data_IF_623343634683
#
_entry.id   IF_623343634683
#
_cell.length_a   1.000
_cell.length_b   1.000
_cell.length_c   1.000
_cell.angle_alpha   90.00
_cell.angle_beta   90.00
_cell.angle_gamma   90.00
#
_symmetry.space_group_name_H-M   'P 1'
#
loop_
_entity.id
_entity.type
_entity.pdbx_description
1 polymer ?
#
# COMPACT_ATOMS: atom_id res chain seq x y z
N UNK A 1 8.37 6.26 15.25
CA UNK A 1 6.89 6.43 14.95
C UNK A 1 6.54 7.29 14.37
N UNK A 2 6.45 7.19 12.98
CA UNK A 2 6.82 8.00 11.54
C UNK A 2 5.36 8.08 11.69
N UNK A 3 4.30 8.77 11.86
CA UNK A 3 3.46 9.29 11.35
C UNK A 3 2.98 9.49 9.18
N UNK A 4 2.97 8.81 8.88
CA UNK A 4 2.38 9.16 7.50
C UNK A 4 0.74 9.65 7.75
N UNK A 5 0.55 11.15 7.77
CA UNK A 5 -0.59 11.67 7.80
C UNK A 5 -1.64 10.44 6.93
N UNK A 6 -2.25 9.46 7.25
CA UNK A 6 -2.99 8.90 5.99
C UNK A 6 -4.62 10.13 6.15
N UNK A 7 -4.31 10.86 5.07
CA UNK A 7 -5.50 11.90 4.49
C UNK A 7 -7.21 11.14 4.51
N UNK A 8 -7.97 11.45 4.45
CA UNK A 8 -9.27 10.59 3.62
C UNK A 8 -9.12 10.47 2.34
N UNK A 9 -8.59 11.61 1.81
CA UNK A 9 -8.57 11.12 0.15
C UNK A 9 -7.76 9.85 0.18
N UNK A 10 -6.40 10.09 0.75
CA UNK A 10 -5.25 8.68 0.58
C UNK A 10 -6.08 7.36 0.61
N UNK A 11 -6.72 7.36 2.15
CA UNK A 11 -7.78 5.99 2.24
C UNK A 11 -8.25 5.81 0.90
N UNK A 12 -9.78 7.17 0.95
CA UNK A 12 -10.25 6.45 -0.50
C UNK A 12 -9.05 6.32 -2.04
N UNK A 13 -8.77 6.63 -2.41
CA UNK A 13 -7.37 5.88 -3.39
C UNK A 13 -6.91 4.53 -2.87
N UNK A 14 -6.20 3.94 -1.19
CA UNK A 14 -5.76 3.11 -1.00
C UNK A 14 -7.49 1.68 -0.83
N UNK A 15 -8.53 2.27 -0.54
CA UNK A 15 -9.77 1.21 -0.87
C UNK A 15 -9.85 1.01 -2.26
N UNK A 16 -9.97 2.03 -3.15
CA UNK A 16 -10.03 1.73 -4.76
C UNK A 16 -9.28 1.10 -5.42
N UNK A 17 -7.81 1.04 -4.89
CA UNK A 17 -6.84 0.39 -5.21
C UNK A 17 -6.92 -1.05 -4.56
N UNK A 18 -7.34 -1.45 -3.55
CA UNK A 18 -6.98 -2.31 -3.04
C UNK A 18 -8.55 -3.47 -3.38
N UNK A 19 -9.95 -2.36 -4.09
CA UNK A 19 -10.45 -3.50 -4.71
C UNK A 19 -10.15 -3.69 -6.13
N UNK A 20 -9.33 -3.03 -6.67
CA UNK A 20 -8.85 -3.44 -7.66
C UNK A 20 -8.08 -4.65 -7.93
N UNK A 21 -7.21 -4.75 -6.90
CA UNK A 21 -6.55 -5.72 -6.63
C UNK A 21 -7.02 -6.95 -6.01
N UNK A 22 -8.02 -6.93 -5.52
CA UNK A 22 -8.98 -7.72 -4.83
C UNK A 22 -9.91 -8.60 -6.27
N UNK A 23 -9.91 -7.41 -7.08
CA UNK A 23 -10.84 -8.50 -8.15
C UNK A 23 -9.45 -9.10 -9.08
N UNK A 24 -8.34 -9.14 -8.76
CA UNK A 24 -7.11 -9.64 -9.64
C UNK A 24 -6.99 -10.64 -8.73
N UNK A 25 -7.39 -10.98 -7.75
CA UNK A 25 -6.84 -11.88 -6.81
C UNK A 25 -5.48 -11.75 -5.90
N UNK A 26 -4.98 -10.60 -6.08
CA UNK A 26 -3.88 -10.02 -4.56
C UNK A 26 -4.23 -10.80 -3.66
N UNK A 27 -3.49 -10.57 -2.82
CA UNK A 27 -3.78 -10.82 -1.25
C UNK A 27 -3.17 -10.00 -0.32
N UNK A 28 -1.52 -9.91 -0.95
CA UNK A 28 -0.71 -8.89 -0.43
C UNK A 28 -0.21 -7.96 -1.19
N UNK A 29 -0.61 -6.46 -0.93
CA UNK A 29 -0.51 -5.49 -1.81
C UNK A 29 0.64 -4.58 -2.03
N UNK A 30 1.67 -4.41 -2.59
CA UNK A 30 2.67 -2.98 -2.25
C UNK A 30 1.45 -1.83 -3.49
N UNK A 31 1.31 -1.00 -2.38
CA UNK A 31 0.79 0.34 -2.83
C UNK A 31 1.69 1.19 -2.67
N UNK A 32 1.87 2.18 -4.09
CA UNK A 32 2.89 2.87 -3.95
C UNK A 32 2.16 4.20 -4.56
N UNK A 33 2.21 5.45 -4.29
CA UNK A 33 1.62 6.58 -4.10
C UNK A 33 2.28 8.01 -3.26
N UNK A 34 2.46 9.26 -3.63
CA UNK A 34 2.61 10.30 -3.14
C UNK A 34 3.95 10.52 -2.01
N UNK A 35 5.35 9.67 -3.35
CA UNK A 35 6.20 9.46 -2.15
C UNK A 35 6.14 8.84 -0.79
N UNK A 36 5.07 7.74 -0.82
CA UNK A 36 5.21 6.79 0.68
C UNK A 36 4.90 5.35 0.06
N UNK A 37 4.90 4.38 0.17
CA UNK A 37 4.49 2.84 0.28
C UNK A 37 3.94 2.40 1.30
N UNK A 38 2.91 2.08 1.17
CA UNK A 38 1.98 0.84 2.21
C UNK A 38 1.74 -0.64 1.76
N UNK A 39 2.39 -1.32 2.54
CA UNK A 39 2.15 -2.45 2.41
C UNK A 39 0.59 -2.88 2.93
N UNK A 40 -0.60 -3.31 1.93
CA UNK A 40 -2.03 -3.69 2.90
C UNK A 40 -2.42 -5.61 2.27
N UNK A 41 -2.63 -5.47 3.63
CA UNK A 41 -3.62 -6.75 3.10
C UNK A 41 -4.96 -7.02 3.33
N UNK A 42 -5.10 -7.39 1.80
CA UNK A 42 -6.77 -6.91 0.94
C UNK A 42 -8.09 -7.68 1.45
N UNK A 43 -7.59 -8.94 1.85
CA UNK A 43 -8.78 -9.55 2.52
C UNK A 43 -9.23 -8.93 4.01
N UNK A 44 -8.17 -8.54 4.68
CA UNK A 44 -8.34 -7.79 5.77
C UNK A 44 -8.56 -6.39 6.03
N UNK A 45 -8.94 -5.82 4.73
CA UNK A 45 -8.64 -4.35 4.31
C UNK A 45 -7.43 -3.60 5.09
N UNK A 46 -6.26 -4.12 5.67
CA UNK A 46 -5.57 -3.60 6.65
C UNK A 46 -4.32 -2.81 6.27
N UNK A 47 -3.90 -1.65 6.79
CA UNK A 47 -2.41 -0.73 6.45
C UNK A 47 -1.38 -1.35 7.42
N UNK A 48 -0.50 -2.58 7.02
CA UNK A 48 0.47 -3.43 7.89
C UNK A 48 1.96 -2.50 7.93
N UNK A 49 2.35 -1.95 6.39
CA UNK A 49 3.52 -1.08 7.18
C UNK A 49 3.35 0.41 5.85
N UNK A 50 3.64 1.30 6.96
CA UNK A 50 3.89 2.44 6.07
C UNK A 50 5.68 3.12 6.02
N UNK A 51 5.50 3.45 4.53
CA UNK A 51 7.31 3.97 4.33
C UNK A 51 7.22 5.12 3.64
N UNK A 52 8.19 6.22 3.81
CA UNK A 52 8.48 7.31 3.52
C UNK A 52 9.34 7.35 2.28
N UNK A 53 9.52 8.28 1.41
CA UNK A 53 10.24 7.90 0.00
C UNK A 53 11.26 7.76 -0.02
N UNK A 54 12.04 8.55 1.20
CA UNK A 54 13.18 8.47 1.25
C UNK A 54 13.80 7.04 2.09
N UNK A 55 13.09 5.87 2.61
CA UNK A 55 12.86 4.80 2.97
C UNK A 55 12.93 4.02 2.12
N UNK A 56 11.99 4.58 0.61
CA UNK A 56 12.40 3.32 -0.59
C UNK A 56 13.12 3.24 -1.56
N UNK A 57 14.21 3.90 -1.22
CA UNK A 57 15.30 3.58 -1.70
C UNK A 57 16.48 2.33 -1.53
N UNK A 58 16.53 1.28 -2.19
CA UNK A 58 17.07 -0.22 -1.50
C UNK A 58 16.66 -1.25 -0.65
N UNK A 59 15.69 -0.98 -0.62
CA UNK A 59 14.62 -1.79 0.19
C UNK A 59 13.85 -3.04 -0.97
N UNK A 60 13.79 -3.79 -0.27
CA UNK A 60 13.15 -5.36 -0.98
C UNK A 60 12.13 -5.55 0.49
N UNK A 61 11.19 -5.85 -0.89
CA UNK A 61 9.96 -6.43 -0.50
C UNK A 61 9.61 -7.91 -0.73
N UNK A 62 9.30 -8.84 -0.07
CA UNK A 62 8.76 -10.19 -0.12
C UNK A 62 7.57 -10.52 0.20
N UNK A 63 7.36 -11.48 0.28
CA UNK A 63 5.70 -11.73 0.49
C UNK A 63 3.97 -11.08 -0.21
N UNK A 64 4.78 -10.34 -1.14
CA UNK A 64 3.58 -9.50 -2.14
C UNK A 64 2.83 -10.37 -3.27
N UNK A 65 1.90 -10.47 -3.50
CA UNK A 65 0.96 -11.12 -4.72
C UNK A 65 1.07 -9.89 -5.58
N UNK A 66 1.46 -9.03 -5.49
CA UNK A 66 1.10 -7.54 -6.37
C UNK A 66 1.24 -5.88 -6.30
N UNK A 67 1.72 -5.57 -7.25
CA UNK A 67 2.25 -3.98 -6.78
C UNK A 67 0.37 -3.04 -7.47
N UNK A 68 0.21 -1.60 -6.70
CA UNK A 68 -0.36 -0.84 -7.21
C UNK A 68 0.06 0.59 -7.05
N UNK A 69 0.17 1.05 -8.56
CA UNK A 69 0.58 2.50 -8.59
C UNK A 69 -0.73 3.20 -8.25
N UNK A 70 -0.56 4.05 -6.91
CA UNK A 70 -1.68 5.15 -6.89
C UNK A 70 -1.56 6.82 -7.56
#
# INVERSE_FOLDING_TARGET
ERQISVTPQLMEKLDGAAEKARGKGVKEALMLGGGAAFIVNIPNRTVVTTMSGGELKQNVFTNIDGAVLL
#
